data_IF_793163569047
#
_entry.id   IF_793163569047
#
_cell.length_a   1.000
_cell.length_b   1.000
_cell.length_c   1.000
_cell.angle_alpha   90.00
_cell.angle_beta   90.00
_cell.angle_gamma   90.00
#
_symmetry.space_group_name_H-M   'P 1'
#
loop_
_entity.id
_entity.type
_entity.pdbx_description
1 polymer ?
#
# COMPACT_ATOMS: atom_id res chain seq x y z
N UNK A 1 -18.30 -29.92 -14.40
CA UNK A 1 -18.56 -27.94 -13.72
C UNK A 1 -17.18 -27.55 -13.76
N UNK A 2 -17.66 -26.21 -13.83
CA UNK A 2 -16.50 -25.20 -14.12
C UNK A 2 -16.33 -25.06 -12.71
N UNK A 3 -14.75 -24.40 -12.56
CA UNK A 3 -14.76 -24.17 -10.89
C UNK A 3 -15.20 -22.70 -10.53
N UNK A 4 -15.70 -22.96 -9.25
CA UNK A 4 -16.06 -21.07 -8.80
C UNK A 4 -14.25 -20.38 -8.71
N UNK A 5 -14.84 -19.44 -9.65
CA UNK A 5 -12.83 -18.91 -9.06
C UNK A 5 -13.48 -17.46 -8.23
N UNK A 6 -12.19 -17.13 -7.55
CA UNK A 6 -12.45 -16.39 -6.48
C UNK A 6 -10.95 -15.64 -6.89
N UNK A 7 -12.12 -13.94 -6.71
CA UNK A 7 -11.61 -12.88 -7.11
C UNK A 7 -10.04 -12.86 -6.36
N UNK A 8 -8.93 -12.41 -7.15
CA UNK A 8 -7.61 -11.99 -6.20
C UNK A 8 -7.07 -10.57 -6.18
N UNK A 9 -7.13 -10.04 -4.51
CA UNK A 9 -6.87 -8.86 -4.45
C UNK A 9 -5.22 -8.59 -4.21
N UNK A 10 -4.86 -7.85 -4.32
CA UNK A 10 -3.40 -6.83 -3.79
C UNK A 10 -3.83 -6.06 -3.51
N UNK A 11 -2.75 -4.83 -1.92
CA UNK A 11 -3.23 -3.79 -1.80
C UNK A 11 -1.71 -3.22 -2.26
N UNK A 12 -1.77 -2.14 -2.64
CA UNK A 12 -0.49 -1.34 -2.78
C UNK A 12 -0.13 -0.35 -1.89
N UNK A 13 0.77 -0.55 -1.53
CA UNK A 13 1.22 -0.03 0.08
C UNK A 13 2.38 1.26 -0.57
N UNK A 14 2.15 2.44 -0.65
CA UNK A 14 2.72 3.80 -1.22
C UNK A 14 2.98 5.12 -0.26
N UNK A 15 3.54 4.62 0.45
CA UNK A 15 3.79 6.14 1.70
C UNK A 15 2.81 7.04 2.15
N UNK A 16 3.53 8.16 1.37
CA UNK A 16 2.64 9.12 1.74
C UNK A 16 1.36 9.32 0.98
N UNK A 17 1.29 8.67 -0.14
CA UNK A 17 0.24 8.32 -1.86
C UNK A 17 0.80 9.12 -3.00
N UNK A 18 -0.10 8.81 -3.68
CA UNK A 18 0.45 9.12 -5.31
C UNK A 18 0.10 10.96 -6.00
N UNK A 19 -0.54 11.21 -4.99
CA UNK A 19 -0.54 12.76 -5.64
C UNK A 19 0.83 13.77 -4.97
N UNK A 20 1.10 14.13 -5.56
CA UNK A 20 2.26 15.56 -4.91
C UNK A 20 1.63 16.41 -4.22
N UNK A 21 0.68 15.96 -3.51
CA UNK A 21 0.24 17.13 -2.11
C UNK A 21 -0.46 16.23 -1.15
N UNK A 22 -0.25 15.00 -0.55
CA UNK A 22 -1.12 14.12 -0.15
C UNK A 22 -0.98 14.33 1.36
N UNK A 23 1.18 14.07 1.60
CA UNK A 23 1.61 14.52 2.64
C UNK A 23 1.00 15.88 3.42
N UNK A 24 0.85 16.63 2.53
CA UNK A 24 0.01 17.94 3.50
C UNK A 24 -1.36 18.06 4.02
N UNK A 25 -1.93 16.59 4.32
CA UNK A 25 -2.96 16.07 4.65
C UNK A 25 -2.89 16.21 6.31
N UNK A 26 -3.33 17.06 6.86
CA UNK A 26 -3.60 17.18 8.51
C UNK A 26 -3.24 15.82 9.04
N UNK A 27 -4.17 15.09 8.51
CA UNK A 27 -3.85 13.37 9.29
C UNK A 27 -2.69 12.33 7.99
N UNK A 28 -2.21 12.81 7.20
CA UNK A 28 -1.22 11.93 6.46
C UNK A 28 -0.07 12.27 7.59
N UNK A 29 0.95 11.25 7.90
CA UNK A 29 2.39 11.00 8.17
C UNK A 29 3.31 11.14 7.13
N UNK A 30 3.41 12.17 7.27
CA UNK A 30 4.81 12.93 5.97
C UNK A 30 6.19 12.45 6.12
N UNK A 31 6.38 11.20 6.56
CA UNK A 31 7.49 10.29 6.69
C UNK A 31 6.89 9.01 6.36
N UNK A 32 5.61 8.74 6.07
CA UNK A 32 5.47 7.54 5.40
C UNK A 32 6.23 6.49 4.59
N UNK A 33 6.48 7.24 3.52
CA UNK A 33 7.58 6.71 2.19
C UNK A 33 8.71 5.77 2.64
N UNK A 34 9.20 6.21 3.95
CA UNK A 34 10.48 5.78 4.46
C UNK A 34 10.69 5.42 6.26
N UNK A 35 9.01 5.10 6.79
CA UNK A 35 8.57 4.77 7.90
C UNK A 35 8.22 3.05 7.71
N UNK A 36 9.44 2.28 8.20
CA UNK A 36 8.97 0.64 8.31
C UNK A 36 7.87 0.33 9.16
N UNK A 37 7.74 1.19 10.26
CA UNK A 37 6.42 1.12 11.33
C UNK A 37 5.09 1.34 10.20
N UNK A 38 5.33 2.43 9.61
CA UNK A 38 3.84 2.42 8.60
C UNK A 38 3.80 1.22 7.66
N UNK A 39 4.49 0.69 7.18
CA UNK A 39 4.73 -0.23 5.90
C UNK A 39 4.07 -1.32 6.79
N UNK A 40 4.80 -1.74 7.77
CA UNK A 40 4.75 -3.05 8.93
C UNK A 40 2.63 -2.99 9.26
N UNK A 41 2.52 -2.10 9.69
CA UNK A 41 0.96 -1.67 9.57
C UNK A 41 0.21 -1.89 8.67
N UNK A 42 0.32 -1.62 7.50
CA UNK A 42 -0.52 -1.18 6.10
C UNK A 42 -0.49 -3.08 5.89
N UNK A 43 0.85 -3.72 6.09
CA UNK A 43 0.60 -5.22 5.43
C UNK A 43 0.09 -5.88 6.19
N UNK A 44 -0.14 -6.19 7.98
CA UNK A 44 -0.71 -6.14 8.61
C UNK A 44 -2.29 -5.90 8.47
N UNK A 45 -2.75 -4.81 7.94
CA UNK A 45 -3.58 -4.51 7.78
C UNK A 45 -4.26 -5.51 6.60
N UNK A 46 -4.13 -5.77 5.52
CA UNK A 46 -3.75 -6.32 4.74
C UNK A 46 -4.33 -7.72 4.64
N UNK A 47 -3.62 -8.27 5.44
CA UNK A 47 -3.21 -9.60 5.69
C UNK A 47 -4.48 -9.79 6.72
N UNK A 48 -5.09 -9.08 7.41
CA UNK A 48 -6.29 -8.95 8.63
C UNK A 48 -7.10 -9.41 7.41
N UNK A 49 -7.45 -8.50 6.24
CA UNK A 49 -8.60 -8.46 5.18
C UNK A 49 -8.63 -9.20 4.41
N UNK A 50 -7.74 -10.50 4.10
CA UNK A 50 -7.55 -11.47 3.97
C UNK A 50 -7.04 -10.93 2.12
N UNK A 51 -5.94 -9.87 1.93
CA UNK A 51 -5.72 -9.43 0.70
C UNK A 51 -4.60 -10.58 0.02
N UNK A 52 -4.45 -10.87 -1.10
CA UNK A 52 -3.52 -12.35 -1.62
C UNK A 52 -2.20 -11.72 -1.31
N UNK A 53 -1.94 -10.35 -1.64
CA UNK A 53 -0.41 -9.97 -1.64
C UNK A 53 -0.39 -9.11 -1.35
N UNK A 54 0.99 -8.17 -0.82
CA UNK A 54 1.13 -6.53 -1.35
C UNK A 54 1.69 -6.44 -2.23
N UNK A 55 1.62 -5.35 -2.83
CA UNK A 55 2.43 -4.14 -4.09
C UNK A 55 2.88 -3.57 -3.53
N UNK A 56 4.56 -3.52 -3.79
CA UNK A 56 5.18 -1.85 -3.47
C UNK A 56 5.77 -1.77 -5.06
N UNK A 57 5.20 -0.39 -5.56
CA UNK A 57 5.99 0.15 -6.91
C UNK A 57 7.82 0.66 -6.48
N UNK A 58 8.26 0.68 -7.80
CA UNK A 58 9.35 1.36 -7.20
C UNK A 58 9.76 2.51 -8.52
N UNK A 59 10.49 3.36 -8.36
CA UNK A 59 11.12 4.27 -9.58
C UNK A 59 12.73 4.16 -9.47
N UNK A 60 13.57 4.22 -10.13
CA UNK A 60 14.86 4.47 -10.70
C UNK A 60 14.93 5.80 -10.53
N UNK A 61 14.38 6.80 -10.58
CA UNK A 61 14.75 8.29 -10.85
C UNK A 61 13.37 8.73 -10.11
N UNK A 62 13.75 9.99 -9.86
CA UNK A 62 12.71 11.37 -9.30
C UNK A 62 13.15 12.20 -9.31
N UNK A 63 12.92 13.28 -10.43
CA UNK A 63 13.23 14.28 -10.78
C UNK A 63 13.06 15.62 -9.30
#
# INVERSE_FOLDING_TARGET
MSTQRHLKLGAMVHGVGHGWGEWRHPQALANASVNLGFYQQQTHLAEAARFDFVFIADSLHIH
#
